data_IF_452593166237
#
_entry.id   IF_452593166237
#
_cell.length_a   1.000
_cell.length_b   1.000
_cell.length_c   1.000
_cell.angle_alpha   90.00
_cell.angle_beta   90.00
_cell.angle_gamma   90.00
#
_symmetry.space_group_name_H-M   'P 1'
#
loop_
_entity.id
_entity.type
_entity.pdbx_description
1 polymer ?
#
# COMPACT_ATOMS: atom_id res chain seq x y z
N UNK A 1 14.92 15.14 -14.96
CA UNK A 1 14.76 14.59 -14.04
C UNK A 1 13.13 14.74 -13.90
N UNK A 2 12.31 13.21 -13.67
CA UNK A 2 11.14 13.13 -14.12
C UNK A 2 10.42 13.38 -12.96
N UNK A 3 9.33 14.52 -12.82
CA UNK A 3 8.54 15.07 -12.11
C UNK A 3 7.70 14.00 -11.55
N UNK A 4 7.51 12.89 -12.08
CA UNK A 4 6.34 11.49 -12.04
C UNK A 4 7.01 11.20 -10.26
N UNK A 5 8.21 10.43 -10.57
CA UNK A 5 8.79 10.60 -9.49
C UNK A 5 9.08 11.17 -8.13
N UNK A 6 8.36 12.44 -7.82
CA UNK A 6 8.41 13.62 -6.83
C UNK A 6 6.79 13.57 -6.95
N UNK A 7 5.90 13.00 -7.08
CA UNK A 7 4.93 13.67 -6.55
C UNK A 7 4.62 13.61 -5.45
N UNK A 8 4.17 14.71 -4.19
CA UNK A 8 4.61 14.69 -3.15
C UNK A 8 3.97 14.10 -1.76
N UNK A 9 3.26 12.77 -2.63
CA UNK A 9 3.18 12.00 -1.46
C UNK A 9 4.51 10.52 -1.70
N UNK A 10 5.18 10.50 -3.01
CA UNK A 10 6.16 9.83 -2.47
C UNK A 10 7.65 10.47 -2.25
N UNK A 11 7.43 11.59 -2.37
CA UNK A 11 8.93 12.61 -1.58
C UNK A 11 8.39 12.42 0.14
N UNK A 12 7.30 12.06 0.26
CA UNK A 12 7.12 11.74 1.54
C UNK A 12 7.44 10.30 2.10
N UNK A 13 7.00 9.29 1.44
CA UNK A 13 7.94 8.31 1.58
C UNK A 13 9.35 7.93 1.39
N UNK A 14 9.64 8.59 0.62
CA UNK A 14 10.68 8.88 0.37
C UNK A 14 12.11 9.03 1.57
N UNK A 15 11.40 10.77 2.23
CA UNK A 15 11.48 10.92 3.38
C UNK A 15 11.81 10.05 4.66
N UNK A 16 10.15 9.26 4.59
CA UNK A 16 10.26 8.18 5.95
C UNK A 16 11.12 7.55 6.16
N UNK A 17 11.61 6.83 4.88
CA UNK A 17 12.05 5.99 4.67
C UNK A 17 13.73 5.83 5.04
N UNK A 18 14.04 7.18 4.51
CA UNK A 18 15.33 8.02 4.77
C UNK A 18 15.58 7.64 6.46
N UNK A 19 14.86 8.64 7.28
CA UNK A 19 14.34 8.79 8.69
C UNK A 19 14.56 7.52 9.13
N UNK A 20 14.06 6.52 8.64
CA UNK A 20 14.28 5.03 9.33
C UNK A 20 14.71 4.55 9.33
N UNK A 21 15.66 4.47 8.06
CA UNK A 21 17.58 3.76 7.99
C UNK A 21 18.18 5.02 9.26
N UNK A 22 18.24 6.13 8.62
CA UNK A 22 19.11 6.66 10.10
C UNK A 22 18.69 6.73 11.07
N UNK A 23 18.00 6.44 11.70
CA UNK A 23 17.68 6.05 13.04
C UNK A 23 17.80 4.84 13.00
N UNK A 24 17.55 3.65 12.49
CA UNK A 24 18.36 2.18 12.62
C UNK A 24 20.24 2.48 12.56
N UNK A 25 20.52 2.99 11.72
CA UNK A 25 22.49 3.43 11.66
C UNK A 25 22.60 3.81 13.10
N UNK A 26 21.43 4.65 13.37
CA UNK A 26 22.56 5.72 14.66
C UNK A 26 22.27 5.04 16.07
N UNK A 27 21.02 4.18 16.25
CA UNK A 27 20.82 2.76 16.69
C UNK A 27 21.44 2.00 16.93
N UNK A 28 22.28 1.62 15.77
CA UNK A 28 23.31 0.75 15.80
C UNK A 28 24.66 0.91 16.17
N UNK A 29 24.76 2.25 15.61
CA UNK A 29 26.05 2.95 16.47
C UNK A 29 26.10 2.75 17.93
N UNK A 30 25.05 3.49 18.76
CA UNK A 30 24.45 3.73 19.97
C UNK A 30 25.39 1.91 20.32
N UNK A 31 24.79 0.91 20.13
CA UNK A 31 24.73 -0.26 20.44
C UNK A 31 26.25 -0.89 20.16
N UNK A 32 26.51 -0.46 18.97
CA UNK A 32 28.14 -0.79 19.01
C UNK A 32 29.67 -0.35 20.33
N UNK A 33 28.77 1.40 20.46
CA UNK A 33 29.80 1.64 21.15
C UNK A 33 29.51 1.19 22.38
N UNK A 34 28.35 0.87 23.20
CA UNK A 34 27.38 0.16 24.35
C UNK A 34 28.00 -1.18 24.60
N UNK A 35 28.54 -1.91 23.09
CA UNK A 35 28.95 -3.48 23.18
C UNK A 35 30.45 -3.31 24.13
N UNK A 36 31.26 -2.22 24.02
CA UNK A 36 32.63 -2.14 24.59
C UNK A 36 32.68 -2.06 26.17
N UNK A 37 32.09 -1.13 26.71
CA UNK A 37 31.64 -1.42 28.11
C UNK A 37 30.94 -2.48 28.82
N UNK A 38 32.33 -3.27 29.64
CA UNK A 38 31.82 -4.88 30.22
C UNK A 38 30.73 -4.85 30.71
N UNK A 39 30.45 -6.23 30.04
CA UNK A 39 29.12 -6.61 30.57
C UNK A 39 28.02 -6.56 29.26
N UNK A 40 27.68 -8.28 29.06
CA UNK A 40 26.50 -8.03 27.86
C UNK A 40 26.99 -8.01 26.66
N UNK A 41 28.27 -8.09 25.64
CA UNK A 41 29.00 -7.88 24.27
C UNK A 41 28.01 -8.41 23.85
N UNK A 42 28.22 -9.76 24.23
CA UNK A 42 27.42 -10.40 22.21
C UNK A 42 26.21 -9.95 22.37
N UNK A 43 25.40 -9.66 22.86
CA UNK A 43 23.87 -9.58 22.96
C UNK A 43 24.15 -8.02 21.91
N UNK A 44 24.71 -7.06 22.75
CA UNK A 44 24.88 -5.82 22.20
C UNK A 44 24.91 -5.60 21.11
N UNK A 45 26.57 -6.33 20.55
CA UNK A 45 26.39 -6.64 19.04
C UNK A 45 25.78 -7.07 18.32
N UNK A 46 25.10 -7.96 18.73
CA UNK A 46 24.15 -8.81 18.29
C UNK A 46 23.06 -7.42 17.46
N UNK A 47 22.25 -6.43 18.60
CA UNK A 47 21.65 -5.46 18.18
C UNK A 47 22.40 -4.46 17.06
N UNK A 48 23.54 -4.61 17.52
CA UNK A 48 24.53 -3.59 17.02
C UNK A 48 24.33 -3.52 15.18
N UNK A 49 24.10 -5.00 15.18
CA UNK A 49 24.00 -5.70 13.74
C UNK A 49 22.46 -5.63 13.11
N UNK A 50 21.67 -6.11 13.98
CA UNK A 50 20.79 -6.10 13.56
C UNK A 50 19.62 -4.86 12.84
N UNK A 51 19.94 -4.02 13.79
CA UNK A 51 19.50 -2.58 13.38
C UNK A 51 19.58 -1.81 12.05
N UNK A 52 20.94 -2.19 11.69
CA UNK A 52 21.37 -1.82 10.07
C UNK A 52 20.21 -2.91 9.02
N UNK A 53 20.43 -4.20 9.43
CA UNK A 53 19.54 -5.18 9.24
C UNK A 53 17.73 -4.80 9.00
N UNK A 54 17.54 -4.42 10.00
CA UNK A 54 15.73 -3.42 9.63
C UNK A 54 16.19 -2.09 8.80
N UNK A 55 16.87 -1.24 8.74
CA UNK A 55 17.13 -0.28 7.98
C UNK A 55 17.11 -0.67 6.59
N UNK A 56 17.94 -1.57 6.23
CA UNK A 56 18.02 -2.48 5.13
C UNK A 56 16.90 -2.70 4.31
N UNK A 57 16.24 -3.73 5.35
CA UNK A 57 14.87 -4.05 4.84
C UNK A 57 14.02 -3.21 4.67
N UNK A 58 13.47 -2.04 5.15
CA UNK A 58 12.81 -1.13 5.00
C UNK A 58 12.72 -0.29 3.50
N UNK A 59 14.79 -0.55 2.93
CA UNK A 59 14.35 0.14 1.77
C UNK A 59 14.07 -0.76 0.66
N UNK A 60 14.75 -1.98 1.27
CA UNK A 60 14.02 -3.26 -0.07
C UNK A 60 12.90 -3.29 0.20
N UNK A 61 12.22 -3.02 0.78
CA UNK A 61 10.17 -3.36 0.92
C UNK A 61 10.22 -1.86 0.21
N UNK A 62 10.26 -0.66 0.56
CA UNK A 62 10.39 0.12 -0.24
C UNK A 62 11.02 0.44 -1.75
N UNK A 63 11.74 -0.27 -1.93
CA UNK A 63 12.07 0.05 -3.74
C UNK A 63 11.48 -1.38 -4.03
N UNK A 64 11.11 -2.27 -3.42
CA UNK A 64 10.23 -3.50 -4.18
C UNK A 64 8.35 -3.09 -4.56
N UNK A 65 7.97 -1.73 -3.42
CA UNK A 65 7.25 -1.34 -3.82
C UNK A 65 7.10 -0.56 -4.65
N UNK A 66 7.94 0.44 -5.02
CA UNK A 66 7.87 1.42 -6.03
C UNK A 66 8.23 0.61 -7.73
N UNK A 67 8.80 -0.67 -7.55
CA UNK A 67 8.57 -1.10 -8.55
C UNK A 67 7.66 -1.95 -8.45
N UNK A 68 6.89 -2.27 -8.02
CA UNK A 68 5.53 -2.86 -7.92
C UNK A 68 4.33 -1.34 -9.09
N UNK A 69 4.33 -0.35 -8.49
CA UNK A 69 3.92 0.59 -8.96
C UNK A 69 4.07 1.26 -10.39
N UNK A 70 5.35 1.28 -11.01
CA UNK A 70 5.98 1.33 -11.92
C UNK A 70 5.45 0.08 -13.00
N UNK A 71 5.97 -1.25 -12.43
CA UNK A 71 4.94 -1.79 -13.31
C UNK A 71 4.00 -1.81 -13.77
N UNK A 72 2.63 -1.65 -12.56
CA UNK A 72 1.16 -1.42 -12.23
C UNK A 72 1.06 -0.46 -13.65
N UNK A 73 1.63 0.88 -13.38
CA UNK A 73 1.15 1.92 -13.93
C UNK A 73 1.38 1.66 -15.37
N UNK A 74 2.93 1.30 -15.84
CA UNK A 74 3.05 0.31 -17.22
C UNK A 74 1.52 -0.34 -17.63
N UNK A 75 1.13 -1.43 -16.78
CA UNK A 75 0.33 -2.42 -17.38
C UNK A 75 -1.00 -1.56 -17.81
N UNK A 76 -1.21 -0.74 -16.75
CA UNK A 76 -2.32 -0.13 -16.88
C UNK A 76 -2.62 1.21 -18.37
N UNK A 77 -1.00 1.72 -19.03
CA UNK A 77 -0.94 2.10 -20.06
C UNK A 77 -0.73 1.54 -20.91
N UNK A 78 -0.79 0.08 -20.98
CA UNK A 78 -0.84 -0.84 -22.26
C UNK A 78 -2.27 -1.28 -22.73
N UNK A 79 -3.15 -1.02 -21.34
CA UNK A 79 -4.55 -1.77 -21.54
C UNK A 79 -5.20 -0.55 -22.02
N UNK A 80 -5.27 0.27 -23.01
CA UNK A 80 -6.09 1.52 -23.85
C UNK A 80 -7.55 0.81 -24.10
N UNK A 81 -8.23 0.13 -23.36
CA UNK A 81 -9.28 -0.27 -23.60
C UNK A 81 -10.46 0.24 -22.49
N UNK A 82 -11.66 0.62 -22.84
CA UNK A 82 -12.74 1.03 -21.87
C UNK A 82 -12.60 0.53 -21.13
N UNK A 83 -12.45 1.01 -19.87
CA UNK A 83 -12.68 0.30 -18.23
C UNK A 83 -13.92 0.90 -18.14
N UNK A 84 -15.26 0.01 -17.68
CA UNK A 84 -16.41 0.29 -17.63
C UNK A 84 -16.27 0.73 -16.05
N UNK A 85 -16.59 1.60 -15.97
CA UNK A 85 -16.59 2.59 -14.62
C UNK A 85 -16.66 1.82 -13.42
N UNK A 86 -15.22 1.57 -12.64
CA UNK A 86 -15.21 1.20 -11.42
C UNK A 86 -15.76 2.07 -10.44
N UNK A 87 -16.95 1.55 -9.70
CA UNK A 87 -17.28 2.97 -8.92
C UNK A 87 -16.60 3.20 -7.33
N UNK A 88 -16.25 4.26 -7.13
CA UNK A 88 -15.69 5.39 -6.17
C UNK A 88 -15.84 4.94 -4.97
N UNK A 89 -15.16 3.89 -4.49
CA UNK A 89 -15.67 3.57 -3.31
C UNK A 89 -14.49 2.28 -2.76
N UNK A 90 -14.73 1.23 -3.61
CA UNK A 90 -13.80 0.07 -3.07
C UNK A 90 -12.21 -0.08 -2.91
N UNK A 91 -11.64 0.78 -2.12
CA UNK A 91 -9.72 0.70 -1.73
C UNK A 91 -9.87 -0.84 -1.20
N UNK A 92 -9.78 -1.93 -2.05
CA UNK A 92 -9.16 -3.20 -2.04
C UNK A 92 -8.13 -3.21 -2.83
N UNK A 93 -7.43 -4.37 -2.70
CA UNK A 93 -5.97 -4.68 -3.39
C UNK A 93 -6.50 -5.21 -4.66
N UNK A 94 -6.31 -4.81 -5.66
CA UNK A 94 -6.82 -5.45 -7.45
C UNK A 94 -5.68 -6.38 -7.48
N UNK A 95 -6.10 -7.59 -6.69
CA UNK A 95 -5.11 -8.31 -7.34
C UNK A 95 -5.91 -8.52 -9.01
N UNK A 96 -4.93 -7.91 -10.18
CA UNK A 96 -5.51 -8.41 -11.42
C UNK A 96 -5.23 -10.16 -11.86
N UNK A 97 -5.95 -10.71 -11.07
CA UNK A 97 -6.23 -11.95 -11.90
C UNK A 97 -7.76 -12.57 -11.53
N UNK A 98 -8.49 -11.49 -12.27
CA UNK A 98 -9.80 -11.63 -12.28
C UNK A 98 -10.14 -13.00 -13.57
N UNK A 99 -9.86 -14.19 -12.83
CA UNK A 99 -10.40 -15.06 -13.62
C UNK A 99 -12.11 -14.08 -14.37
N UNK A 100 -12.47 -14.73 -15.86
CA UNK A 100 -13.61 -14.30 -15.66
C UNK A 100 -14.42 -15.78 -15.68
N UNK A 101 -15.00 -15.75 -14.66
CA UNK A 101 -16.21 -16.42 -14.54
C UNK A 101 -18.06 -15.98 -14.79
N UNK A 102 -17.79 -16.63 -15.94
CA UNK A 102 -19.40 -16.45 -16.16
C UNK A 102 -20.34 -16.20 -15.16
N UNK A 103 -21.00 -14.87 -15.06
CA UNK A 103 -21.87 -14.83 -13.60
C UNK A 103 -22.97 -15.80 -13.55
N UNK A 104 -23.29 -16.27 -12.61
CA UNK A 104 -23.85 -17.21 -12.23
C UNK A 104 -25.20 -16.83 -12.43
N UNK A 105 -26.04 -17.93 -12.98
CA UNK A 105 -27.64 -17.01 -12.49
C UNK A 105 -28.52 -16.34 -11.46
N UNK A 106 -27.74 -17.25 -10.57
CA UNK A 106 -28.01 -16.81 -8.93
C UNK A 106 -27.53 -15.53 -8.85
N UNK A 107 -26.53 -15.29 -8.57
CA UNK A 107 -25.71 -13.68 -8.62
C UNK A 107 -26.31 -12.60 -9.43
N UNK A 108 -27.01 -13.52 -10.71
CA UNK A 108 -27.64 -12.09 -11.24
C UNK A 108 -28.98 -11.55 -10.37
N UNK A 109 -29.49 -12.87 -10.26
CA UNK A 109 -30.78 -12.24 -9.41
C UNK A 109 -30.66 -11.64 -8.41
N UNK A 110 -29.81 -11.61 -7.55
CA UNK A 110 -29.14 -11.35 -6.25
C UNK A 110 -28.57 -10.02 -6.17
N UNK A 111 -28.05 -9.68 -7.34
CA UNK A 111 -27.52 -8.03 -7.49
C UNK A 111 -28.52 -7.69 -7.97
N UNK A 112 -29.59 -8.25 -8.78
CA UNK A 112 -30.81 -7.52 -9.36
C UNK A 112 -31.68 -7.26 -8.14
N UNK A 113 -31.50 -7.56 -7.17
CA UNK A 113 -32.04 -7.55 -5.76
C UNK A 113 -31.70 -6.04 -5.07
N UNK A 114 -30.30 -6.48 -4.92
CA UNK A 114 -29.23 -5.39 -4.14
C UNK A 114 -29.91 -3.84 -4.91
N UNK A 115 -30.05 -4.13 -6.37
CA UNK A 115 -30.56 -2.50 -6.78
C UNK A 115 -31.52 -2.20 -6.87
N UNK A 116 -32.83 -3.12 -6.46
CA UNK A 116 -34.00 -2.60 -6.09
C UNK A 116 -34.10 -2.19 -4.54
N UNK A 117 -33.32 -2.49 -3.70
CA UNK A 117 -33.17 -1.87 -2.00
C UNK A 117 -32.00 -0.70 -2.38
N UNK A 118 -31.42 -0.64 -2.86
CA UNK A 118 -30.52 0.23 -3.35
C UNK A 118 -31.28 1.75 -4.09
N UNK A 119 -32.29 1.41 -5.24
CA UNK A 119 -33.38 2.50 -5.27
C UNK A 119 -34.19 2.97 -4.66
N UNK A 120 -35.10 1.61 -3.85
CA UNK A 120 -35.89 2.20 -2.61
C UNK A 120 -34.91 2.85 -0.92
N UNK A 121 -33.96 2.42 -0.90
CA UNK A 121 -33.40 3.93 -0.07
C UNK A 121 -32.89 4.81 -0.37
N UNK A 122 -32.38 4.98 -2.00
CA UNK A 122 -32.50 6.39 -2.09
C UNK A 122 -33.43 7.36 -2.12
N UNK A 123 -34.69 6.33 -2.89
CA UNK A 123 -36.05 7.23 -2.77
C UNK A 123 -36.18 7.35 -0.95
N UNK A 124 -36.30 6.82 -0.20
CA UNK A 124 -36.75 7.10 1.04
C UNK A 124 -35.48 8.15 1.90
N UNK A 125 -34.26 8.22 1.52
CA UNK A 125 -33.40 8.98 1.81
C UNK A 125 -33.74 10.63 0.85
N UNK A 126 -34.49 10.86 0.14
CA UNK A 126 -34.27 12.07 -0.80
C UNK A 126 -35.55 12.27 -0.07
N UNK A 127 -36.99 11.56 -0.20
CA UNK A 127 -37.93 11.71 0.72
C UNK A 127 -37.47 12.39 2.70
N UNK A 128 -36.58 11.65 3.28
CA UNK A 128 -35.99 12.99 4.74
C UNK A 128 -35.19 14.03 4.40
N UNK A 129 -34.65 14.11 3.30
CA UNK A 129 -34.08 15.68 3.20
C UNK A 129 -34.70 17.05 2.08
N UNK A 130 -36.17 16.12 2.14
CA UNK A 130 -37.18 17.37 1.61
C UNK A 130 -38.06 17.92 3.07
N UNK A 131 -37.95 17.31 3.71
CA UNK A 131 -38.42 17.79 4.88
C UNK A 131 -37.63 18.33 6.49
#
# INVERSE_FOLDING_TARGET
>A
MDPRIFGPKRLLCHLVVLVVLLVCLRLGWWQWERSQIRGGAAQNLAYALLWPVFGGYAVFVWVRLLRMEINGEQARQGTGGPVLGRPDGASGPSTALVRYVPPDPELVAYNAYLSQLDEAAKTKQAARHAE
#
